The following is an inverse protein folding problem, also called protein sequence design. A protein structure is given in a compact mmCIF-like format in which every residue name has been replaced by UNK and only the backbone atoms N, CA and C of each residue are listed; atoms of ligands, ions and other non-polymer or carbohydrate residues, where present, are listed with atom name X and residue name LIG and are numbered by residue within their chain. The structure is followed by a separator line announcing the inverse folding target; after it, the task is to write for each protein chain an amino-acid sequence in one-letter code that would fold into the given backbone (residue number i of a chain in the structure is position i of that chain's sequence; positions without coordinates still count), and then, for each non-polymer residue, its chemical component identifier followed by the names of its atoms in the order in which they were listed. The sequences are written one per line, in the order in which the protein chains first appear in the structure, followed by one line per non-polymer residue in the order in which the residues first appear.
data_IF_868365712416
#
_entry.id   IF_868365712416
#
_cell.length_a   1.000
_cell.length_b   1.000
_cell.length_c   1.000
_cell.angle_alpha   90.00
_cell.angle_beta   90.00
_cell.angle_gamma   90.00
#
_symmetry.space_group_name_H-M   'P 1'
#
loop_
_entity.id
_entity.type
_entity.pdbx_description
1 polymer ?
#
# COMPACT_ATOMS: atom_id res chain seq x y z
N UNK A 1 9.45 12.75 7.17
CA UNK A 1 8.32 13.46 5.77
C UNK A 1 7.44 12.03 5.32
N UNK A 2 6.61 11.92 4.58
CA UNK A 2 6.04 11.74 3.99
C UNK A 2 4.88 11.55 2.92
N UNK A 3 4.97 10.80 2.09
CA UNK A 3 3.96 10.53 1.10
C UNK A 3 2.99 10.04 1.00
N UNK A 4 1.40 10.13 0.70
CA UNK A 4 0.26 9.78 1.40
C UNK A 4 0.04 9.07 -0.15
N UNK A 5 -0.54 7.74 -0.53
CA UNK A 5 -1.19 7.54 -1.71
C UNK A 5 -2.83 7.13 -1.28
N UNK A 6 -3.59 6.92 -2.29
CA UNK A 6 -4.76 6.46 -1.19
C UNK A 6 -5.25 5.49 -2.29
N UNK A 7 -5.73 4.55 -1.79
CA UNK A 7 -6.40 2.69 -2.44
C UNK A 7 -8.10 3.07 -2.23
N UNK A 8 -8.36 2.34 -3.57
CA UNK A 8 -9.54 1.73 -3.38
C UNK A 8 -9.30 0.37 -3.72
N UNK A 9 -10.05 -0.69 -2.89
CA UNK A 9 -9.87 -2.29 -3.20
C UNK A 9 -11.64 -2.60 -3.30
N UNK A 10 -11.61 -3.68 -4.21
CA UNK A 10 -12.98 -3.98 -4.75
C UNK A 10 -12.49 -6.16 -4.20
N UNK A 11 -13.59 -6.65 -4.48
CA UNK A 11 -13.17 -8.26 -4.68
C UNK A 11 -12.63 -7.93 -6.23
N UNK A 12 -11.73 -8.97 -6.81
CA UNK A 12 -11.08 -9.61 -7.94
C UNK A 12 -12.37 -10.42 -8.67
N UNK A 13 -12.43 -10.47 -9.86
CA UNK A 13 -13.72 -10.93 -10.82
C UNK A 13 -13.76 -12.64 -10.00
N UNK A 14 -12.89 -12.99 -10.12
CA UNK A 14 -12.63 -14.42 -9.65
C UNK A 14 -12.86 -14.45 -8.01
N UNK A 15 -13.39 -13.83 -7.12
CA UNK A 15 -13.22 -14.17 -5.84
C UNK A 15 -12.29 -14.32 -5.07
N UNK A 16 -10.91 -14.17 -5.15
CA UNK A 16 -9.68 -14.64 -4.46
C UNK A 16 -9.22 -13.22 -3.93
N UNK A 17 -9.08 -12.50 -4.84
CA UNK A 17 -8.29 -10.92 -4.81
C UNK A 17 -8.56 -9.83 -4.18
N UNK A 18 -7.97 -8.99 -3.59
CA UNK A 18 -8.16 -7.73 -3.74
C UNK A 18 -7.62 -6.74 -5.41
N UNK A 19 -8.49 -6.68 -5.94
CA UNK A 19 -7.97 -5.55 -7.37
C UNK A 19 -8.10 -3.94 -6.35
N UNK A 20 -7.30 -3.66 -6.58
CA UNK A 20 -6.09 -2.33 -6.27
C UNK A 20 -6.51 -1.14 -7.41
N UNK A 21 -6.59 0.07 -6.96
CA UNK A 21 -6.77 1.22 -7.54
C UNK A 21 -6.10 2.03 -6.85
N UNK A 22 -4.78 2.83 -7.33
CA UNK A 22 -4.63 4.04 -6.54
C UNK A 22 -4.67 5.49 -6.50
N UNK A 23 -4.51 6.44 -5.89
CA UNK A 23 -5.03 7.81 -6.49
C UNK A 23 -3.92 8.59 -5.32
N UNK A 24 -3.80 9.82 -5.93
CA UNK A 24 -2.97 11.50 -5.47
C UNK A 24 -4.00 11.82 -4.16
N UNK A 25 -5.36 11.76 -4.46
CA UNK A 25 -5.99 12.14 -3.69
C UNK A 25 -7.32 11.12 -3.09
N UNK A 26 -7.86 11.28 -1.75
CA UNK A 26 -8.58 10.76 -1.15
C UNK A 26 -10.12 10.65 -1.53
N UNK A 27 -10.63 11.27 -2.24
CA UNK A 27 -11.75 11.76 -3.47
C UNK A 27 -11.79 10.55 -4.47
N UNK A 28 -10.61 9.67 -4.46
CA UNK A 28 -10.22 9.25 -6.18
C UNK A 28 -10.71 9.79 -7.21
N UNK A 29 -10.26 10.92 -7.69
CA UNK A 29 -10.22 12.01 -8.50
C UNK A 29 -9.11 12.17 -9.50
N UNK A 30 -7.89 11.81 -9.12
CA UNK A 30 -6.42 11.53 -9.58
C UNK A 30 -5.92 10.40 -9.46
N UNK A 31 -6.49 9.55 -10.62
CA UNK A 31 -6.11 8.19 -10.51
C UNK A 31 -3.86 8.02 -10.92
N UNK A 32 -3.53 7.24 -9.93
CA UNK A 32 -2.12 6.61 -10.30
C UNK A 32 -2.32 6.11 -11.48
N UNK A 33 -1.43 6.17 -12.56
CA UNK A 33 -1.45 5.10 -13.57
C UNK A 33 -0.33 3.92 -13.03
N UNK A 34 -0.60 3.08 -13.00
CA UNK A 34 0.11 1.65 -12.54
C UNK A 34 0.06 1.31 -11.06
N UNK A 35 0.65 0.16 -10.70
CA UNK A 35 1.12 -0.04 -9.61
C UNK A 35 1.97 0.63 -8.82
N UNK A 36 3.55 1.05 -9.35
CA UNK A 36 4.29 1.44 -9.06
C UNK A 36 4.21 2.64 -8.27
N UNK A 37 4.58 2.84 -6.55
CA UNK A 37 4.21 4.01 -6.19
C UNK A 37 5.66 4.73 -5.87
N UNK A 38 5.71 6.31 -6.18
CA UNK A 38 7.32 6.91 -6.12
C UNK A 38 6.95 7.56 -4.98
N UNK A 39 8.31 7.43 -3.85
CA UNK A 39 8.44 8.42 -2.61
C UNK A 39 9.45 9.11 -2.78
N UNK A 40 9.57 10.26 -2.82
CA UNK A 40 10.64 11.29 -2.81
C UNK A 40 11.72 10.62 -2.05
N UNK A 41 12.96 10.60 -2.50
CA UNK A 41 14.40 10.10 -1.65
C UNK A 41 14.45 10.87 -0.08
N UNK A 42 14.80 10.38 0.52
CA UNK A 42 14.86 10.79 1.98
C UNK A 42 13.63 10.85 2.69
N UNK A 43 12.60 10.59 2.20
CA UNK A 43 11.26 10.29 3.36
C UNK A 43 11.40 8.91 3.60
N UNK A 44 10.85 8.89 5.00
CA UNK A 44 10.52 7.84 5.92
C UNK A 44 10.07 6.90 5.85
N UNK A 45 9.01 7.21 5.41
CA UNK A 45 7.77 6.69 5.15
C UNK A 45 6.57 6.93 3.57
N UNK A 46 6.02 5.72 3.22
CA UNK A 46 5.03 6.05 2.49
C UNK A 46 3.58 5.66 3.46
N UNK A 47 2.85 6.47 3.11
CA UNK A 47 1.14 6.23 4.26
C UNK A 47 0.65 5.51 3.07
N UNK A 48 -0.46 4.70 3.24
CA UNK A 48 -1.25 4.45 2.15
C UNK A 48 -2.93 4.10 3.09
N UNK A 49 -3.61 4.96 2.72
CA UNK A 49 -4.84 5.61 3.16
C UNK A 49 -5.73 4.83 2.42
N UNK A 50 -6.97 4.45 3.19
CA UNK A 50 -8.48 3.84 2.33
C UNK A 50 -8.91 5.01 1.41
N UNK A 51 -9.20 5.11 0.11
CA UNK A 51 -9.65 6.27 -0.93
C UNK A 51 -11.07 6.32 -0.18
N UNK A 52 -11.94 7.12 -0.67
CA UNK A 52 -13.52 7.32 0.00
C UNK A 52 -14.04 6.27 -1.55
N UNK A 53 -15.16 5.69 -1.51
CA UNK A 53 -15.73 4.50 -1.98
C UNK A 53 -15.39 3.40 -2.17
N UNK A 54 -14.07 2.95 -1.62
CA UNK A 54 -13.51 2.11 -1.79
C UNK A 54 -14.31 0.54 -0.84
N UNK A 55 -14.79 -0.33 -2.13
CA UNK A 55 -15.65 -1.23 -1.55
C UNK A 55 -15.13 -2.21 -0.39
N UNK A 56 -14.67 -2.06 -0.32
CA UNK A 56 -13.40 -3.19 0.96
C UNK A 56 -12.21 -2.08 2.11
N UNK A 57 -12.66 -2.62 3.32
CA UNK A 57 -11.68 -2.21 4.41
C UNK A 57 -10.34 -2.35 4.50
N UNK A 58 -9.26 -1.62 4.58
CA UNK A 58 -7.92 -1.62 4.55
C UNK A 58 -7.99 -2.07 5.96
N UNK A 59 -7.32 -2.84 6.28
CA UNK A 59 -6.55 -3.61 7.86
C UNK A 59 -5.05 -4.07 7.60
N UNK A 60 -4.03 -3.88 6.89
CA UNK A 60 -2.64 -4.16 7.38
C UNK A 60 -1.80 -4.10 5.85
N UNK A 61 -0.88 -4.24 5.80
CA UNK A 61 0.24 -4.33 5.16
C UNK A 61 1.67 -5.46 5.38
N UNK A 62 2.10 -6.57 4.27
CA UNK A 62 2.83 -6.88 4.80
C UNK A 62 3.91 -6.21 3.47
N UNK A 63 5.07 -6.40 3.93
CA UNK A 63 6.74 -5.48 3.14
C UNK A 63 7.23 -6.35 2.81
N UNK A 64 8.34 -6.35 1.87
CA UNK A 64 9.61 -6.46 1.66
C UNK A 64 10.41 -6.15 0.64
N UNK A 65 11.47 -5.45 1.34
CA UNK A 65 12.96 -4.65 0.12
C UNK A 65 13.13 -6.16 -1.09
N UNK A 66 12.81 -5.74 -1.70
CA UNK A 66 13.16 -6.32 -3.48
C UNK A 66 14.41 -6.63 -3.50
N UNK A 67 14.69 -7.69 -3.87
CA UNK A 67 16.42 -8.21 -4.14
C UNK A 67 17.43 -8.48 -2.87
N UNK A 68 16.61 -8.16 -2.04
CA UNK A 68 17.15 -8.76 -0.74
C UNK A 68 16.81 -10.18 0.36
N UNK A 69 18.04 -10.34 0.50
CA UNK A 69 17.50 -12.39 1.00
C UNK A 69 15.70 -12.18 1.62
N UNK A 70 15.44 -13.54 1.50
CA UNK A 70 13.71 -13.95 1.83
C UNK A 70 14.00 -13.59 3.31
N UNK A 71 13.42 -12.50 3.84
CA UNK A 71 13.96 -13.10 5.79
C UNK A 71 12.42 -11.91 5.86
N UNK A 72 11.38 -12.74 6.43
CA UNK A 72 10.35 -11.63 7.04
C UNK A 72 10.78 -11.78 8.41
N UNK A 73 10.45 -10.34 9.03
CA UNK A 73 10.38 -10.24 10.15
C UNK A 73 8.95 -9.34 10.92
N UNK A 74 9.21 -9.35 12.04
CA UNK A 74 7.81 -8.69 12.43
C UNK A 74 8.07 -7.04 12.17
N UNK A 75 8.79 -6.77 11.78
CA UNK A 75 8.98 -5.38 11.27
C UNK A 75 8.78 -5.33 9.86
N UNK A 76 7.84 -6.44 9.46
CA UNK A 76 7.76 -6.29 7.45
C UNK A 76 5.93 -6.22 7.84
N UNK A 77 5.57 -5.64 8.43
CA UNK A 77 3.97 -5.57 9.00
C UNK A 77 3.85 -4.20 9.49
N UNK A 78 2.83 -3.86 8.81
CA UNK A 78 2.35 -2.40 9.35
C UNK A 78 0.43 -2.60 9.50
N UNK A 79 0.07 -2.59 10.82
CA UNK A 79 -1.53 -2.39 10.86
C UNK A 79 -2.23 -0.99 10.48
N UNK A 80 -3.45 -0.83 9.64
CA UNK A 80 -4.07 -0.27 9.21
C UNK A 80 -4.41 0.47 10.85
N UNK A 81 -4.39 1.49 10.97
CA UNK A 81 -5.11 2.31 12.41
C UNK A 81 -6.90 2.39 12.03
N UNK A 82 -7.04 3.29 12.96
CA UNK A 82 -8.70 3.54 12.99
C UNK A 82 -9.58 4.68 11.93
N UNK A 83 -8.45 5.14 11.27
CA UNK A 83 -8.48 5.81 10.06
C UNK A 83 -8.45 4.99 8.70
N UNK A 84 -8.37 3.71 8.88
CA UNK A 84 -7.95 2.88 7.55
C UNK A 84 -6.26 3.60 6.88
N UNK A 85 -5.90 3.81 7.68
CA UNK A 85 -4.55 3.91 7.44
C UNK A 85 -3.21 3.37 7.72
N UNK A 86 -2.08 3.07 7.01
CA UNK A 86 -1.50 2.27 7.25
C UNK A 86 0.12 3.16 6.79
N UNK A 87 1.50 2.93 7.67
CA UNK A 87 2.56 3.29 6.98
C UNK A 87 3.94 2.63 6.73
N UNK A 88 4.05 2.21 5.22
CA UNK A 88 5.46 1.31 5.07
C UNK A 88 6.40 2.32 5.06
N UNK A 89 7.23 1.75 5.89
CA UNK A 89 8.69 2.29 6.60
C UNK A 89 9.68 2.65 4.84
N UNK A 90 10.12 4.15 4.91
CA UNK A 90 11.32 3.44 3.47
C UNK A 90 12.64 3.99 3.99
N UNK A 91 13.50 3.33 3.74
CA UNK A 91 15.33 4.22 4.15
C UNK A 91 15.24 5.29 3.32
N UNK A 92 16.32 6.40 4.73
CA UNK A 92 16.27 7.71 3.87
C UNK A 92 17.76 7.63 3.43
N UNK A 93 18.60 6.82 3.47
CA UNK A 93 20.11 6.34 3.19
C UNK A 93 20.13 5.93 1.89
N UNK A 94 19.40 4.92 1.40
CA UNK A 94 19.51 4.42 -0.05
C UNK A 94 18.18 3.75 -0.43
N UNK A 95 18.55 3.64 -2.20
CA UNK A 95 16.96 3.78 -3.28
C UNK A 95 16.83 2.17 -2.91
N UNK A 96 15.55 2.27 -2.65
CA UNK A 96 15.41 0.58 -2.23
C UNK A 96 13.57 0.88 -3.43
N UNK A 97 13.60 -0.86 -3.36
CA UNK A 97 11.98 -0.84 -4.24
C UNK A 97 11.46 -2.02 -2.78
N UNK A 98 10.54 -1.74 -2.88
CA UNK A 98 9.17 -2.80 -1.68
C UNK A 98 7.95 -3.11 -2.69
N UNK A 99 8.09 -4.95 -2.41
CA UNK A 99 7.23 -5.15 -2.63
C UNK A 99 5.96 -5.30 -1.36
N UNK A 100 4.97 -4.54 -1.61
CA UNK A 100 4.16 -4.53 -1.17
C UNK A 100 2.47 -5.40 -1.10
N UNK A 101 2.19 -6.25 -0.02
CA UNK A 101 0.77 -6.90 -0.03
C UNK A 101 0.33 -6.06 0.83
N UNK A 102 -1.02 -5.72 0.05
CA UNK A 102 -2.28 -5.07 1.17
C UNK A 102 -3.12 -6.36 1.83
N UNK A 103 -3.82 -6.12 3.04
CA UNK A 103 -4.90 -6.90 3.03
C UNK A 103 -6.44 -6.34 3.72
N UNK A 104 -7.04 -6.32 2.83
CA UNK A 104 -8.56 -6.15 2.93
C UNK A 104 -9.41 -7.18 3.55
N UNK A 105 -10.85 -6.27 3.89
CA UNK A 105 -11.97 -6.93 4.33
C UNK A 105 -13.40 -6.29 4.11
N UNK A 106 -14.36 -7.20 3.84
CA UNK A 106 -15.82 -6.75 3.77
C UNK A 106 -15.60 -5.11 4.88
N UNK A 107 -16.84 -4.48 4.91
CA UNK A 107 -17.11 -3.38 5.37
C UNK A 107 -18.14 -3.95 6.88
N UNK A 108 -17.62 -3.89 8.12
CA UNK A 108 -18.22 -4.07 9.01
C UNK A 108 -18.89 -5.40 9.33
N UNK A 109 -18.11 -6.87 8.49
CA UNK A 109 -17.99 -7.67 8.93
C UNK A 109 -16.74 -8.59 7.92
N UNK A 110 -15.91 -9.37 8.72
CA UNK A 110 -14.86 -10.16 8.31
C UNK A 110 -15.07 -11.54 7.77
N UNK A 111 -15.98 -11.45 6.78
CA UNK A 111 -16.33 -12.80 5.94
C UNK A 111 -15.53 -13.45 5.57
N UNK A 112 -14.51 -12.31 4.35
CA UNK A 112 -13.09 -12.78 4.45
C UNK A 112 -11.83 -11.59 3.98
N UNK A 113 -11.18 -12.22 3.91
CA UNK A 113 -9.70 -11.65 4.01
C UNK A 113 -9.10 -11.79 2.65
N UNK A 114 -9.33 -10.54 1.93
CA UNK A 114 -8.59 -10.13 0.15
C UNK A 114 -7.27 -9.60 0.11
N UNK A 115 -5.98 -10.23 -0.16
CA UNK A 115 -4.74 -9.83 -0.22
C UNK A 115 -5.20 -8.93 -1.75
N UNK A 116 -4.45 -7.66 -1.84
CA UNK A 116 -3.79 -7.25 -2.95
C UNK A 116 -3.09 -8.65 -3.96
N UNK A 117 -2.48 -8.26 -5.28
CA UNK A 117 -1.80 -8.05 -5.81
C UNK A 117 -0.53 -7.51 -6.10
N UNK A 118 -0.73 -6.53 -5.93
CA UNK A 118 0.46 -5.33 -6.06
C UNK A 118 0.33 -4.49 -4.89
N UNK A 119 1.13 -3.36 -4.14
CA UNK A 119 1.94 -2.15 -5.43
C UNK A 119 3.69 -2.83 -4.80
N UNK A 120 4.45 -2.01 -5.68
CA UNK A 120 5.73 -1.81 -5.63
C UNK A 120 6.05 -0.46 -5.09
N UNK A 121 6.48 0.11 -3.87
CA UNK A 121 6.79 1.34 -3.36
C UNK A 121 8.55 1.40 -3.56
N UNK A 122 8.76 2.73 -4.38
CA UNK A 122 10.06 2.72 -4.58
C UNK A 122 10.62 4.16 -3.93
N UNK A 123 11.58 4.33 -3.09
CA UNK A 123 12.11 5.55 -2.50
C UNK A 123 13.11 6.17 -3.70
N UNK A 124 13.18 6.67 -4.70
CA UNK A 124 14.28 7.39 -5.48
C UNK A 124 13.75 7.89 -7.03
N UNK A 125 12.31 7.87 -7.28
CA UNK A 125 11.66 9.10 -8.27
C UNK A 125 11.76 10.15 -8.05
N UNK A 126 12.50 11.08 -7.77
CA UNK A 126 13.01 12.39 -7.52
C UNK A 126 14.21 13.14 -8.12
N UNK A 127 13.81 14.16 -9.35
CA UNK A 127 14.91 14.18 -10.28
C UNK A 127 15.99 14.61 -9.94
N UNK A 128 17.17 13.73 -10.21
CA UNK A 128 18.61 14.40 -10.38
C UNK A 128 18.41 16.24 -10.98
#
# INVERSE_FOLDING_TARGET
MTTTYYVQARISDDGLYADCSYFYDKAAKEPLEGSLLSVPFGEETCAIEQADGSALVLLAASFKTLGHAPVMRDTNFAAADGTSSLGVPMPATEVVTKGVVLLFSNPGTVDGLYASSDPEITNGSGNC
#
